data_IF_393731418932
#
_entry.id   IF_393731418932
#
_cell.length_a   1.000
_cell.length_b   1.000
_cell.length_c   1.000
_cell.angle_alpha   90.00
_cell.angle_beta   90.00
_cell.angle_gamma   90.00
#
_symmetry.space_group_name_H-M   'P 1'
#
loop_
_entity.id
_entity.type
_entity.pdbx_description
1 polymer ?
#
# COMPACT_ATOMS: atom_id res chain seq x y z
N UNK A 1 -43.61 46.60 0.35
CA UNK A 1 -44.57 45.79 -1.17
C UNK A 1 -42.91 45.98 -1.84
N UNK A 2 -42.36 45.11 -1.34
CA UNK A 2 -40.69 45.02 -2.27
C UNK A 2 -39.77 44.08 -2.02
N UNK A 3 -40.96 42.65 -1.91
CA UNK A 3 -40.28 40.84 -2.00
C UNK A 3 -41.09 40.30 -3.31
N UNK A 4 -42.12 40.72 -3.88
CA UNK A 4 -42.35 40.14 -5.08
C UNK A 4 -41.92 40.48 -6.13
N UNK A 5 -41.20 41.60 -6.23
CA UNK A 5 -41.03 41.75 -8.03
C UNK A 5 -39.40 40.55 -8.80
N UNK A 6 -38.90 40.22 -7.11
CA UNK A 6 -37.37 40.22 -7.63
C UNK A 6 -37.60 38.01 -7.79
N UNK A 7 -38.45 37.44 -7.85
CA UNK A 7 -39.48 36.61 -7.72
C UNK A 7 -39.38 35.97 -9.34
N UNK A 8 -40.15 36.78 -9.86
CA UNK A 8 -40.34 36.55 -11.15
C UNK A 8 -39.67 37.09 -12.56
N UNK A 9 -38.09 37.84 -11.95
CA UNK A 9 -37.58 37.69 -13.28
C UNK A 9 -36.09 36.64 -13.34
N UNK A 10 -36.57 35.62 -12.07
CA UNK A 10 -35.50 34.53 -12.27
C UNK A 10 -36.51 32.91 -12.93
N UNK A 11 -37.71 33.11 -12.75
CA UNK A 11 -38.26 31.96 -13.48
C UNK A 11 -38.36 32.13 -15.01
N UNK A 12 -37.99 33.38 -15.85
CA UNK A 12 -38.29 33.23 -17.26
C UNK A 12 -36.58 33.32 -18.02
N UNK A 13 -35.80 33.07 -17.07
CA UNK A 13 -34.58 33.00 -17.76
C UNK A 13 -33.67 31.41 -17.66
N UNK A 14 -34.85 30.39 -16.81
CA UNK A 14 -34.51 28.93 -16.39
C UNK A 14 -35.10 28.44 -17.31
N UNK A 15 -36.49 28.91 -18.29
CA UNK A 15 -37.50 28.25 -19.00
C UNK A 15 -37.24 27.93 -20.67
N UNK A 16 -35.82 29.25 -20.81
CA UNK A 16 -35.15 29.06 -22.30
C UNK A 16 -34.22 28.51 -22.30
N UNK A 17 -33.76 27.88 -21.54
CA UNK A 17 -32.12 27.07 -21.33
C UNK A 17 -32.80 25.37 -21.44
N UNK A 18 -34.15 25.00 -21.20
CA UNK A 18 -34.39 23.65 -20.63
C UNK A 18 -35.26 23.36 -22.33
N UNK A 19 -35.23 24.40 -23.37
CA UNK A 19 -35.61 24.26 -24.67
C UNK A 19 -34.90 23.57 -25.71
N UNK A 20 -33.44 24.17 -25.59
CA UNK A 20 -32.70 23.89 -26.52
C UNK A 20 -31.61 22.91 -26.70
N UNK A 21 -31.28 22.35 -25.28
CA UNK A 21 -30.44 21.07 -25.50
C UNK A 21 -30.96 19.86 -25.13
N UNK A 22 -32.11 19.57 -25.89
CA UNK A 22 -32.50 17.93 -25.49
C UNK A 22 -32.67 17.67 -27.43
N UNK A 23 -31.98 18.15 -28.41
CA UNK A 23 -32.24 17.94 -29.89
C UNK A 23 -30.85 17.49 -30.85
N UNK A 24 -29.45 17.22 -29.86
CA UNK A 24 -28.52 16.90 -30.89
C UNK A 24 -27.80 16.03 -30.30
N UNK A 25 -28.08 15.07 -29.35
CA UNK A 25 -27.41 14.17 -28.86
C UNK A 25 -27.23 12.66 -28.81
N UNK A 26 -28.44 12.27 -29.97
CA UNK A 26 -29.07 11.36 -30.52
C UNK A 26 -28.74 10.81 -31.80
N UNK A 27 -27.46 11.15 -32.28
CA UNK A 27 -26.95 10.61 -34.03
C UNK A 27 -25.28 10.89 -33.86
N UNK A 28 -24.84 9.41 -33.14
CA UNK A 28 -23.29 9.50 -32.89
C UNK A 28 -22.64 8.13 -32.32
N UNK A 29 -24.29 7.04 -31.82
CA UNK A 29 -23.75 5.99 -31.74
C UNK A 29 -24.70 4.82 -32.67
N UNK A 30 -23.72 4.53 -33.35
CA UNK A 30 -23.79 3.42 -34.85
C UNK A 30 -22.83 4.12 -36.00
N UNK A 31 -21.15 4.10 -35.60
CA UNK A 31 -20.38 3.03 -36.47
C UNK A 31 -18.85 2.98 -36.18
N UNK A 32 -18.32 2.03 -34.96
CA UNK A 32 -17.21 1.68 -35.04
C UNK A 32 -17.24 0.75 -34.05
N UNK A 33 -17.59 -0.89 -35.03
CA UNK A 33 -17.40 -2.13 -34.50
C UNK A 33 -16.43 -2.12 -35.49
N UNK A 34 -15.46 -3.26 -35.20
CA UNK A 34 -14.19 -3.80 -36.12
C UNK A 34 -12.87 -3.11 -35.97
N UNK A 35 -11.90 -2.83 -34.97
CA UNK A 35 -10.47 -3.14 -35.37
C UNK A 35 -9.92 -4.03 -34.55
N UNK A 36 -9.45 -4.74 -34.67
CA UNK A 36 -8.39 -5.95 -34.54
C UNK A 36 -7.36 -5.07 -34.23
N UNK A 37 -7.29 -5.43 -32.22
CA UNK A 37 -5.79 -4.73 -31.99
C UNK A 37 -4.17 -6.00 -32.27
N UNK A 38 -3.88 -5.17 -32.76
CA UNK A 38 -1.73 -5.93 -33.16
C UNK A 38 -1.27 -5.42 -32.54
N UNK A 39 -0.18 -6.02 -32.07
CA UNK A 39 0.89 -5.12 -31.15
C UNK A 39 1.96 -3.95 -31.78
N UNK A 40 2.09 -3.45 -31.61
CA UNK A 40 2.99 -1.97 -32.37
C UNK A 40 4.45 -2.02 -32.17
N UNK A 41 5.21 -2.92 -33.10
CA UNK A 41 6.79 -2.48 -32.99
C UNK A 41 7.19 -1.37 -33.61
N UNK A 42 7.80 -0.27 -32.30
CA UNK A 42 8.37 0.61 -33.39
C UNK A 42 9.95 0.54 -33.04
N UNK A 43 10.68 0.21 -35.00
CA UNK A 43 11.66 -0.28 -35.07
C UNK A 43 11.89 1.44 -36.47
N UNK A 44 12.85 2.48 -36.08
CA UNK A 44 13.05 3.16 -36.93
C UNK A 44 14.33 3.88 -37.06
N UNK A 45 15.17 3.42 -37.48
CA UNK A 45 16.79 4.05 -37.83
C UNK A 45 16.67 5.32 -38.57
N UNK A 46 17.49 6.61 -37.79
CA UNK A 46 18.74 7.16 -38.58
C UNK A 46 19.57 8.23 -38.19
N UNK A 47 20.56 7.45 -38.18
CA UNK A 47 22.09 8.46 -37.44
C UNK A 47 22.07 9.50 -38.55
N UNK A 48 22.65 10.63 -37.31
CA UNK A 48 23.47 11.83 -37.47
C UNK A 48 24.16 12.21 -36.53
N UNK A 49 25.40 12.21 -36.45
CA UNK A 49 26.76 12.23 -35.08
C UNK A 49 26.57 13.74 -34.79
N UNK A 50 26.57 13.95 -33.45
CA UNK A 50 27.38 15.39 -32.68
C UNK A 50 27.38 14.70 -31.91
N UNK A 51 29.08 14.81 -31.44
CA UNK A 51 29.97 15.27 -30.17
C UNK A 51 29.15 14.13 -29.07
N UNK A 52 30.20 13.40 -27.86
CA UNK A 52 29.82 13.01 -27.00
C UNK A 52 29.73 13.78 -25.71
N UNK A 53 28.81 14.04 -24.95
CA UNK A 53 28.62 14.08 -23.45
C UNK A 53 26.99 13.26 -23.36
N UNK A 54 27.67 11.76 -22.43
CA UNK A 54 27.14 11.23 -21.78
C UNK A 54 26.21 12.26 -20.77
N UNK A 55 25.84 12.30 -20.53
CA UNK A 55 24.67 12.90 -19.56
C UNK A 55 24.25 11.56 -18.93
N UNK A 56 25.07 10.55 -17.67
CA UNK A 56 24.82 10.19 -17.06
C UNK A 56 23.70 11.29 -15.87
N UNK A 57 22.39 11.39 -16.43
CA UNK A 57 21.14 11.32 -15.57
C UNK A 57 21.37 10.61 -14.35
N UNK A 58 22.51 10.76 -13.21
CA UNK A 58 22.24 10.20 -11.87
C UNK A 58 21.27 11.18 -11.14
N UNK A 59 19.94 10.80 -11.42
CA UNK A 59 18.87 11.09 -10.36
C UNK A 59 19.34 10.47 -9.24
N UNK A 60 19.67 11.71 -8.22
CA UNK A 60 19.69 11.32 -7.04
C UNK A 60 18.69 11.27 -6.27
N UNK A 61 18.46 10.08 -5.57
CA UNK A 61 17.16 9.96 -4.83
C UNK A 61 17.08 10.87 -3.78
N UNK A 62 16.00 11.63 -3.46
CA UNK A 62 15.45 12.66 -2.84
C UNK A 62 16.09 11.71 -1.49
N UNK A 63 17.44 12.27 -0.63
CA UNK A 63 18.11 11.62 0.37
C UNK A 63 17.61 12.86 1.87
N UNK A 64 17.56 12.09 2.71
CA UNK A 64 17.86 13.14 4.11
C UNK A 64 18.89 13.21 4.76
N UNK A 65 19.82 14.55 4.20
CA UNK A 65 21.46 14.46 4.66
C UNK A 65 21.35 13.78 6.04
N UNK A 66 22.44 12.88 6.08
CA UNK A 66 23.82 13.42 7.52
C UNK A 66 23.14 12.56 8.66
N UNK A 67 22.78 11.02 8.67
CA UNK A 67 23.03 9.97 10.11
C UNK A 67 23.68 9.12 9.55
N UNK A 68 24.03 8.70 10.40
CA UNK A 68 24.87 6.83 10.53
C UNK A 68 23.80 6.44 10.08
N UNK A 69 24.36 4.89 9.09
CA UNK A 69 23.06 4.17 8.27
C UNK A 69 22.78 3.18 9.35
N UNK A 70 21.29 3.77 10.22
CA UNK A 70 20.76 3.01 10.80
C UNK A 70 19.88 1.66 10.15
N UNK A 71 19.94 0.70 10.95
CA UNK A 71 19.27 -0.61 10.31
C UNK A 71 17.47 -0.19 10.44
N UNK A 72 17.35 -0.93 9.43
CA UNK A 72 15.99 -1.04 9.35
C UNK A 72 15.18 -1.73 8.82
N UNK A 73 14.29 -2.97 9.51
CA UNK A 73 13.77 -3.91 9.95
C UNK A 73 12.43 -3.85 9.51
N UNK A 74 11.65 -4.25 8.17
CA UNK A 74 10.21 -4.61 8.36
C UNK A 74 9.75 -6.14 8.24
N UNK A 75 8.45 -6.01 9.58
CA UNK A 75 8.23 -7.23 9.84
C UNK A 75 6.47 -6.94 9.10
N UNK A 76 6.89 -8.30 8.44
CA UNK A 76 5.60 -8.58 7.22
C UNK A 76 4.74 -10.01 7.86
N UNK A 77 3.50 -9.84 7.33
CA UNK A 77 2.69 -10.64 7.69
C UNK A 77 1.15 -10.45 7.63
N UNK A 78 0.53 -12.05 7.56
CA UNK A 78 -1.22 -11.72 7.43
C UNK A 78 -1.51 -10.74 8.53
N UNK A 79 -2.66 -10.53 8.50
CA UNK A 79 -3.54 -9.92 9.30
C UNK A 79 -3.78 -10.84 10.64
N UNK A 80 -3.62 -10.31 11.98
CA UNK A 80 -3.28 -11.48 13.22
C UNK A 80 -2.62 -12.22 13.27
N UNK A 81 -0.99 -12.20 12.13
CA UNK A 81 -0.16 -13.47 12.33
C UNK A 81 0.46 -12.90 13.71
N UNK A 82 0.57 -11.96 14.56
CA UNK A 82 1.22 -11.60 15.69
C UNK A 82 2.49 -10.63 15.29
N UNK A 83 2.75 -9.72 14.18
CA UNK A 83 3.63 -8.58 14.15
C UNK A 83 3.44 -7.94 15.49
N UNK A 84 2.57 -7.22 15.71
CA UNK A 84 2.50 -6.27 16.65
C UNK A 84 2.97 -7.06 17.90
N UNK A 85 2.75 -8.25 18.74
CA UNK A 85 3.30 -8.80 19.34
C UNK A 85 4.80 -9.07 19.55
N UNK A 86 5.01 -9.61 17.75
CA UNK A 86 6.95 -9.47 17.68
C UNK A 86 7.70 -7.98 17.88
N UNK A 87 6.88 -7.20 17.38
CA UNK A 87 7.25 -5.58 17.94
C UNK A 87 7.46 -5.43 19.44
N UNK A 88 6.58 -5.28 20.53
CA UNK A 88 6.57 -5.35 21.53
C UNK A 88 7.41 -6.24 22.52
N UNK A 89 7.94 -7.37 21.80
CA UNK A 89 9.16 -8.39 22.39
C UNK A 89 10.27 -7.30 21.95
N UNK A 90 10.61 -7.03 20.89
CA UNK A 90 11.51 -6.29 20.81
C UNK A 90 12.17 -4.74 20.98
N UNK A 91 10.89 -4.19 21.78
CA UNK A 91 10.52 -2.85 21.78
C UNK A 91 11.37 -2.52 23.24
N UNK A 92 11.86 -4.09 23.78
CA UNK A 92 12.18 -4.18 25.51
C UNK A 92 13.42 -3.66 25.75
N UNK A 93 14.25 -3.39 24.12
CA UNK A 93 15.87 -2.65 24.15
C UNK A 93 15.99 -1.70 23.38
N UNK A 94 16.37 -0.73 24.42
CA UNK A 94 16.59 0.35 24.65
C UNK A 94 17.27 0.87 23.40
N UNK A 95 18.05 0.02 22.30
CA UNK A 95 18.73 -0.05 20.81
C UNK A 95 17.50 0.18 20.16
N UNK A 96 16.26 -0.56 20.42
CA UNK A 96 15.61 -0.25 19.20
C UNK A 96 14.17 0.06 19.20
N UNK A 97 14.27 1.20 18.12
CA UNK A 97 12.86 2.14 18.05
C UNK A 97 11.68 1.00 17.45
N UNK A 98 10.46 1.42 18.22
CA UNK A 98 10.00 -0.05 17.69
C UNK A 98 7.88 1.12 17.03
N UNK A 99 7.92 1.18 15.45
CA UNK A 99 6.68 1.71 14.70
C UNK A 99 5.84 0.66 14.06
N UNK A 100 4.76 0.41 15.03
CA UNK A 100 3.45 -0.31 14.48
C UNK A 100 2.40 0.40 13.55
N UNK A 101 1.63 -0.06 13.17
CA UNK A 101 1.09 0.26 11.99
C UNK A 101 -0.16 1.28 12.56
N UNK A 102 -0.06 2.38 11.62
CA UNK A 102 -1.09 3.62 12.22
C UNK A 102 -2.48 3.70 12.19
N UNK A 103 -2.80 2.30 12.91
CA UNK A 103 -4.30 1.92 12.87
C UNK A 103 -5.45 3.24 13.58
N UNK A 104 -4.61 3.67 14.34
CA UNK A 104 -5.57 4.87 14.92
C UNK A 104 -5.66 5.98 14.15
N UNK A 105 -4.82 6.49 13.20
CA UNK A 105 -4.84 7.55 11.67
C UNK A 105 -6.13 6.86 11.05
N UNK A 106 -5.65 5.79 10.68
CA UNK A 106 -6.47 5.08 9.96
C UNK A 106 -8.15 5.01 10.37
N UNK A 107 -8.23 4.39 11.69
CA UNK A 107 -10.06 5.19 11.99
C UNK A 107 -9.97 6.50 12.75
N UNK A 108 -9.25 7.14 12.62
CA UNK A 108 -9.77 8.49 12.71
C UNK A 108 -9.51 9.88 12.29
N UNK A 109 -9.93 10.26 10.37
CA UNK A 109 -9.51 10.91 9.54
C UNK A 109 -10.79 11.94 9.78
N UNK A 110 -10.19 13.03 10.81
CA UNK A 110 -11.31 13.94 11.04
C UNK A 110 -13.16 13.54 11.16
N UNK A 111 -13.02 12.75 11.89
CA UNK A 111 -13.84 12.16 12.46
C UNK A 111 -14.67 11.09 11.85
N UNK A 112 -13.88 10.38 10.86
CA UNK A 112 -14.94 9.16 10.23
C UNK A 112 -13.63 7.92 10.18
N UNK A 113 -13.91 6.50 9.76
CA UNK A 113 -12.77 5.60 10.08
C UNK A 113 -12.86 4.62 8.69
N UNK A 114 -11.93 5.66 7.79
CA UNK A 114 -11.70 4.80 6.69
C UNK A 114 -11.11 3.53 6.95
N UNK A 115 -10.71 2.81 7.64
CA UNK A 115 -10.72 1.77 8.01
C UNK A 115 -11.84 0.66 7.95
N UNK A 116 -12.59 0.84 8.49
CA UNK A 116 -14.52 0.57 9.04
C UNK A 116 -15.13 0.70 7.19
N UNK A 117 -14.68 1.86 6.95
CA UNK A 117 -15.09 2.13 5.57
C UNK A 117 -15.31 1.30 4.40
N UNK A 118 -13.47 0.72 4.15
CA UNK A 118 -13.25 -0.32 3.45
C UNK A 118 -13.39 -1.33 3.93
N UNK A 119 -13.51 -1.92 5.24
CA UNK A 119 -14.54 -2.73 5.37
C UNK A 119 -15.73 -3.69 5.01
N UNK A 120 -16.39 -2.30 4.79
CA UNK A 120 -18.39 -2.15 4.82
C UNK A 120 -18.20 -2.12 2.95
N UNK A 121 -17.08 -1.28 2.13
CA UNK A 121 -17.56 -1.00 1.40
C UNK A 121 -16.13 -1.05 0.50
N UNK A 122 -15.29 -1.73 0.19
CA UNK A 122 -14.10 -1.66 -0.15
C UNK A 122 -14.33 -1.49 -1.81
N UNK A 123 -14.88 -1.11 -2.88
CA UNK A 123 -15.46 -0.99 -4.20
C UNK A 123 -15.44 0.63 -4.02
N UNK A 124 -15.64 1.25 -3.26
CA UNK A 124 -16.03 2.68 -2.86
C UNK A 124 -14.61 3.33 -1.99
N UNK A 125 -14.54 2.71 -1.12
CA UNK A 125 -13.65 3.02 -0.32
C UNK A 125 -12.01 2.69 -0.65
N UNK A 126 -11.81 1.61 -0.58
CA UNK A 126 -10.75 0.92 -1.33
C UNK A 126 -9.01 2.07 -1.69
N UNK A 127 -9.64 2.93 -2.60
CA UNK A 127 -8.91 3.77 -3.20
C UNK A 127 -8.28 4.97 -2.32
N UNK A 128 -9.52 5.21 -1.31
CA UNK A 128 -9.13 5.98 -0.37
C UNK A 128 -8.06 5.84 0.88
N UNK A 129 -8.77 4.31 1.39
CA UNK A 129 -7.64 3.75 2.08
C UNK A 129 -6.72 3.93 1.79
N UNK A 130 -6.14 2.93 0.57
CA UNK A 130 -4.84 2.95 0.25
C UNK A 130 -4.17 3.70 -0.16
N UNK A 131 -4.41 5.13 -0.93
CA UNK A 131 -4.24 6.30 -0.39
C UNK A 131 -3.90 6.78 0.69
N UNK A 132 -3.71 6.71 1.48
CA UNK A 132 -3.98 7.50 2.80
C UNK A 132 -2.97 6.11 3.49
N UNK A 133 -3.22 5.13 3.63
CA UNK A 133 -2.33 4.09 4.15
C UNK A 133 -0.85 4.36 3.20
N UNK A 134 -0.77 4.64 1.84
CA UNK A 134 0.87 4.47 1.11
C UNK A 134 1.51 6.07 1.92
N UNK A 135 0.38 6.97 1.87
CA UNK A 135 1.22 8.36 2.75
C UNK A 135 1.26 8.12 4.19
N UNK A 136 0.34 6.99 4.86
CA UNK A 136 1.07 7.45 6.39
C UNK A 136 2.48 6.05 6.61
N UNK A 137 2.38 5.38 5.66
CA UNK A 137 3.90 4.18 5.89
C UNK A 137 5.02 5.20 5.33
N UNK A 138 4.74 5.99 4.13
CA UNK A 138 5.81 7.02 3.67
C UNK A 138 6.15 7.65 4.22
N UNK A 139 5.44 8.37 5.51
CA UNK A 139 5.91 9.53 6.87
C UNK A 139 6.61 8.71 7.77
N UNK A 140 6.35 7.14 8.02
CA UNK A 140 7.09 6.31 8.79
C UNK A 140 8.24 5.87 8.36
N UNK A 141 8.59 5.50 7.19
CA UNK A 141 9.89 5.31 6.53
C UNK A 141 10.68 6.09 6.42
N UNK A 142 9.93 7.73 6.51
CA UNK A 142 10.73 9.03 6.25
C UNK A 142 10.78 9.63 7.64
N UNK A 143 10.41 9.42 9.14
CA UNK A 143 10.65 9.88 9.67
C UNK A 143 12.46 9.62 10.55
N UNK A 144 12.25 10.81 11.46
CA UNK A 144 13.50 10.34 11.86
C UNK A 144 13.83 9.27 12.88
N UNK A 145 15.48 8.27 13.00
CA UNK A 145 15.05 7.27 13.95
C UNK A 145 15.64 7.83 14.68
N UNK A 146 15.02 7.46 16.72
CA UNK A 146 15.56 7.67 17.55
C UNK A 146 16.55 6.82 18.39
N UNK A 147 16.84 5.94 17.72
CA UNK A 147 17.59 4.35 17.99
C UNK A 147 18.05 3.96 16.70
N UNK A 148 19.26 2.82 16.90
CA UNK A 148 20.28 2.86 15.91
C UNK A 148 19.83 1.84 15.09
N UNK A 149 18.73 0.89 15.32
CA UNK A 149 17.99 0.12 14.74
C UNK A 149 16.37 0.40 15.10
N UNK A 150 15.49 0.18 13.67
CA UNK A 150 14.43 0.85 13.80
C UNK A 150 13.59 -0.45 13.36
N UNK A 151 12.45 -0.86 13.87
CA UNK A 151 11.73 -2.37 13.30
C UNK A 151 10.49 -1.59 13.43
N UNK A 152 9.94 -1.65 11.66
CA UNK A 152 8.54 -1.76 11.43
C UNK A 152 7.69 -2.67 11.31
N UNK A 153 6.28 -2.14 11.87
CA UNK A 153 5.21 -3.25 11.33
C UNK A 153 4.89 -2.70 9.85
N UNK A 154 4.92 -3.91 9.25
CA UNK A 154 4.49 -3.70 7.92
C UNK A 154 5.88 -2.77 7.13
N UNK A 155 5.47 -2.29 5.51
CA UNK A 155 6.10 -1.37 4.98
C UNK A 155 5.31 -1.06 3.46
N UNK A 156 5.30 0.26 3.24
CA UNK A 156 4.67 0.88 2.13
C UNK A 156 5.01 -0.03 0.54
N UNK A 157 6.01 -0.91 1.21
CA UNK A 157 6.04 -1.98 -0.25
C UNK A 157 4.75 -3.26 -0.11
N UNK A 158 4.37 -3.51 1.19
CA UNK A 158 3.32 -5.00 1.66
C UNK A 158 1.99 -3.71 1.09
N UNK A 159 1.71 -2.23 1.22
CA UNK A 159 0.57 -1.30 0.83
C UNK A 159 0.47 -1.68 -0.33
N UNK A 160 1.23 -1.64 -1.13
CA UNK A 160 1.07 -2.04 -2.58
C UNK A 160 0.88 -3.37 -3.04
N UNK A 161 2.21 -4.21 -2.88
CA UNK A 161 1.88 -5.79 -3.31
C UNK A 161 1.73 -6.63 -2.75
N UNK A 162 0.76 -6.04 -1.89
CA UNK A 162 -0.34 -7.03 -0.90
C UNK A 162 -1.63 -6.07 -0.93
N UNK A 163 -2.35 -5.53 -0.43
CA UNK A 163 -3.48 -4.69 -0.60
C UNK A 163 -4.00 -4.32 -1.35
N UNK A 164 -3.15 -3.41 -2.13
CA UNK A 164 -3.59 -2.75 -2.92
C UNK A 164 -4.11 -3.72 -4.28
N UNK A 165 -2.93 -4.58 -4.13
CA UNK A 165 -2.81 -5.69 -5.42
C UNK A 165 -3.91 -6.84 -4.89
N UNK A 166 -4.30 -7.30 -3.41
CA UNK A 166 -5.24 -7.92 -3.46
C UNK A 166 -7.18 -7.35 -3.60
N UNK A 167 -7.14 -6.00 -3.32
CA UNK A 167 -8.05 -4.84 -3.97
C UNK A 167 -8.78 -5.01 -5.74
N UNK A 168 -7.37 -5.18 -6.35
CA UNK A 168 -7.57 -5.09 -7.79
C UNK A 168 -7.97 -6.37 -8.19
N UNK A 169 -6.93 -7.45 -7.70
CA UNK A 169 -7.59 -9.10 -7.76
C UNK A 169 -8.58 -9.75 -7.24
N UNK A 170 -9.37 -8.88 -6.56
CA UNK A 170 -10.59 -9.39 -5.69
C UNK A 170 -11.88 -8.55 -6.88
N UNK A 171 -11.10 -7.71 -7.64
CA UNK A 171 -12.52 -6.94 -8.85
C UNK A 171 -13.03 -5.63 -7.59
N UNK A 172 -12.36 -5.10 -6.84
CA UNK A 172 -13.14 -4.58 -5.50
C UNK A 172 -12.53 -3.15 -5.72
N UNK A 173 -11.52 -2.82 -7.00
CA UNK A 173 -10.41 -1.65 -7.67
C UNK A 173 -10.66 -1.64 -9.11
N UNK A 174 -11.09 -0.60 -10.20
CA UNK A 174 -11.23 -0.45 -11.12
C UNK A 174 -9.82 -0.15 -11.61
N UNK A 175 -9.37 -0.74 -12.75
CA UNK A 175 -7.96 -0.65 -13.56
C UNK A 175 -7.18 0.60 -13.66
N UNK A 176 -8.17 1.82 -13.79
CA UNK A 176 -7.71 3.14 -13.22
C UNK A 176 -7.28 3.69 -12.44
N UNK A 177 -7.90 3.32 -11.03
CA UNK A 177 -7.32 3.36 -9.61
C UNK A 177 -6.30 2.61 -9.20
N UNK A 178 -6.19 1.23 -9.43
CA UNK A 178 -4.91 0.62 -9.71
C UNK A 178 -3.85 1.00 -10.69
N UNK A 179 -3.70 1.61 -11.36
CA UNK A 179 -3.11 2.25 -12.52
C UNK A 179 -2.41 3.71 -11.83
N UNK A 180 -3.10 4.52 -11.32
CA UNK A 180 -3.13 5.68 -10.57
C UNK A 180 -2.34 5.72 -9.57
N UNK A 181 -2.63 4.53 -8.17
CA UNK A 181 -1.82 3.53 -6.96
C UNK A 181 -0.67 3.42 -7.68
N UNK A 182 -0.24 2.58 -8.38
CA UNK A 182 0.96 2.13 -8.85
C UNK A 182 1.94 3.10 -9.35
N UNK A 183 1.34 3.84 -10.62
CA UNK A 183 2.18 5.21 -10.86
C UNK A 183 2.58 5.63 -9.64
N UNK A 184 2.42 6.49 -9.22
CA UNK A 184 2.27 6.86 -7.76
C UNK A 184 3.10 5.99 -6.61
N UNK A 185 2.59 5.00 -6.19
CA UNK A 185 4.14 4.09 -5.90
C UNK A 185 5.46 3.88 -6.43
N UNK A 186 5.34 3.89 -7.67
CA UNK A 186 6.97 4.04 -8.36
C UNK A 186 7.15 5.20 -8.69
N UNK A 187 6.58 6.39 -8.78
CA UNK A 187 7.57 7.62 -8.28
C UNK A 187 7.97 7.46 -7.02
N UNK A 188 7.37 7.25 -6.07
CA UNK A 188 7.78 7.25 -5.01
C UNK A 188 9.24 6.41 -4.94
N UNK A 189 8.85 5.14 -4.86
CA UNK A 189 10.02 4.10 -4.74
C UNK A 189 11.54 5.00 -6.09
N UNK A 190 11.10 5.18 -7.20
CA UNK A 190 12.45 5.34 -8.14
C UNK A 190 12.75 7.09 -7.20
N UNK A 191 11.82 8.40 -6.49
CA UNK A 191 12.84 9.30 -6.72
C UNK A 191 12.96 9.36 -4.46
N UNK A 192 12.64 8.51 -4.34
CA UNK A 192 12.71 8.47 -2.59
C UNK A 192 13.43 7.09 -2.03
N UNK A 193 14.72 8.15 -1.52
CA UNK A 193 15.78 6.65 -0.79
C UNK A 193 14.61 6.12 0.39
N UNK A 194 14.13 5.10 0.32
CA UNK A 194 13.31 4.28 1.16
C UNK A 194 14.40 2.79 1.52
N UNK A 195 15.22 3.18 2.63
CA UNK A 195 15.53 2.06 3.44
C UNK A 195 15.08 1.02 4.18
N UNK A 196 15.39 -0.22 3.38
CA UNK A 196 14.98 -1.30 4.27
C UNK A 196 16.32 -2.61 4.04
N UNK A 197 16.70 -3.17 5.00
CA UNK A 197 17.95 -3.45 5.42
C UNK A 197 17.59 -5.14 5.47
N UNK A 198 16.44 -5.54 6.40
CA UNK A 198 16.05 -6.46 6.42
C UNK A 198 13.88 -6.91 6.26
N UNK A 199 13.79 -8.08 5.93
CA UNK A 199 12.19 -8.36 6.22
C UNK A 199 12.26 -9.29 6.98
N UNK A 200 11.37 -9.65 8.05
CA UNK A 200 11.13 -10.31 8.99
C UNK A 200 9.48 -11.05 8.91
N UNK A 201 9.65 -11.90 7.99
CA UNK A 201 8.14 -12.36 7.29
C UNK A 201 7.81 -13.58 8.59
N UNK A 202 6.94 -13.05 9.42
CA UNK A 202 5.84 -14.33 10.19
C UNK A 202 4.95 -14.66 9.42
N UNK A 203 5.47 -16.15 9.01
CA UNK A 203 4.69 -16.77 8.46
C UNK A 203 3.43 -17.73 9.28
N UNK A 204 2.25 -17.07 8.79
CA UNK A 204 0.82 -17.82 9.70
C UNK A 204 0.33 -18.51 9.02
N UNK A 205 -0.47 -19.35 8.97
CA UNK A 205 -1.72 -19.94 8.40
C UNK A 205 -2.40 -19.23 8.72
N UNK A 206 -3.52 -19.22 7.19
CA UNK A 206 -4.61 -18.45 7.07
C UNK A 206 -5.84 -18.84 8.58
N UNK A 207 -5.66 -20.33 8.81
CA UNK A 207 -6.67 -20.14 9.60
C UNK A 207 -6.38 -20.09 11.33
N UNK A 208 -4.97 -20.52 11.53
CA UNK A 208 -4.47 -19.33 12.55
C UNK A 208 -4.63 -18.10 12.99
N UNK A 209 -4.52 -17.64 11.38
CA UNK A 209 -4.88 -15.79 11.46
C UNK A 209 -6.24 -15.46 12.04
N UNK A 210 -7.25 -16.65 11.54
CA UNK A 210 -8.68 -15.94 11.43
C UNK A 210 -8.93 -16.40 12.70
N UNK A 211 -8.43 -17.92 13.71
CA UNK A 211 -8.79 -17.73 15.11
C UNK A 211 -7.88 -16.79 15.42
N UNK A 212 -6.87 -16.55 15.66
CA UNK A 212 -6.50 -15.06 16.29
C UNK A 212 -7.23 -13.66 16.07
N UNK A 213 -8.05 -13.84 14.78
CA UNK A 213 -8.45 -12.61 14.30
C UNK A 213 -9.92 -12.40 15.28
N UNK A 214 -10.37 -13.91 15.23
CA UNK A 214 -12.20 -13.91 16.12
C UNK A 214 -11.13 -13.30 17.42
N UNK A 215 -10.06 -13.77 18.24
CA UNK A 215 -9.46 -13.32 19.98
C UNK A 215 -9.58 -12.32 19.66
N UNK A 216 -9.32 -11.00 19.20
CA UNK A 216 -8.62 -9.84 19.30
C UNK A 216 -9.56 -9.35 19.03
N UNK A 217 -11.06 -9.46 18.17
CA UNK A 217 -12.04 -8.63 18.48
C UNK A 217 -12.28 -7.07 18.40
N UNK A 218 -11.60 -6.43 17.25
CA UNK A 218 -11.77 -5.72 16.59
C UNK A 218 -13.39 -5.59 15.75
N UNK A 219 -13.83 -4.65 16.24
CA UNK A 219 -15.33 -4.31 15.26
C UNK A 219 -15.45 -3.99 14.15
N UNK A 220 -13.73 -3.75 13.30
CA UNK A 220 -13.65 -3.39 12.00
C UNK A 220 -13.56 -4.92 11.35
N UNK A 221 -12.89 -5.82 11.27
CA UNK A 221 -12.44 -6.66 11.48
C UNK A 221 -13.24 -8.07 11.55
N UNK A 222 -14.71 -8.07 12.56
CA UNK A 222 -15.55 -9.25 12.88
C UNK A 222 -15.96 -9.57 11.55
N UNK A 223 -16.27 -9.02 9.77
CA UNK A 223 -16.60 -9.43 8.95
C UNK A 223 -15.41 -9.99 8.04
N UNK A 224 -14.50 -10.40 8.37
CA UNK A 224 -13.39 -10.38 7.56
C UNK A 224 -13.64 -11.58 7.32
N UNK A 225 -13.72 -12.46 6.23
CA UNK A 225 -13.88 -14.02 5.62
C UNK A 225 -12.74 -14.76 5.66
N UNK A 226 -12.69 -16.15 5.87
CA UNK A 226 -11.33 -17.18 5.91
C UNK A 226 -10.73 -16.68 4.23
N UNK A 227 -11.32 -16.43 3.53
CA UNK A 227 -11.04 -16.25 1.65
C UNK A 227 -9.73 -15.20 1.84
N UNK A 228 -10.08 -13.91 2.62
CA UNK A 228 -9.82 -12.67 2.30
C UNK A 228 -8.12 -13.22 2.95
N UNK A 229 -8.40 -13.80 4.36
CA UNK A 229 -6.30 -14.50 4.56
C UNK A 229 -6.35 -15.08 3.75
N UNK A 230 -6.65 -15.99 3.08
CA UNK A 230 -6.17 -17.27 2.28
C UNK A 230 -5.75 -16.07 0.82
N UNK A 231 -6.52 -15.31 0.55
CA UNK A 231 -5.42 -14.51 -1.01
C UNK A 231 -4.38 -13.64 -0.13
N UNK A 232 -5.02 -13.13 1.34
CA UNK A 232 -3.52 -11.85 1.53
C UNK A 232 -2.46 -12.92 2.00
N UNK A 233 -2.50 -14.13 2.42
CA UNK A 233 -1.67 -14.96 2.51
C UNK A 233 -0.53 -15.52 1.47
N UNK A 234 -1.46 -15.70 0.10
CA UNK A 234 -1.01 -16.56 -0.86
C UNK A 234 0.00 -15.57 -1.84
N UNK A 235 -0.60 -13.59 -1.39
CA UNK A 235 0.04 -12.90 -1.97
C UNK A 235 1.26 -12.56 -1.30
N UNK A 236 1.73 -12.75 0.35
CA UNK A 236 2.77 -12.69 1.03
C UNK A 236 3.72 -14.05 0.40
N UNK A 237 3.28 -15.60 0.04
CA UNK A 237 4.26 -16.25 -0.24
C UNK A 237 5.02 -16.16 -1.79
N UNK A 238 3.53 -15.30 -2.40
CA UNK A 238 4.07 -15.22 -3.82
C UNK A 238 5.58 -13.79 -3.88
N UNK A 239 5.15 -13.27 -3.10
CA UNK A 239 6.04 -12.10 -2.95
C UNK A 239 7.86 -12.18 -2.07
N UNK A 240 7.38 -12.89 -0.69
CA UNK A 240 8.50 -12.92 -0.17
C UNK A 240 8.92 -14.42 -0.23
N UNK A 241 8.35 -15.54 -0.65
CA UNK A 241 8.84 -16.59 -0.51
C UNK A 241 9.35 -17.36 -1.82
N UNK A 242 8.24 -17.14 -2.91
CA UNK A 242 8.53 -17.77 -3.88
C UNK A 242 9.06 -17.12 -5.24
N UNK A 243 9.22 -15.37 -4.67
CA UNK A 243 9.30 -13.77 -5.67
C UNK A 243 9.25 -14.36 -7.00
N UNK A 244 8.04 -14.29 -7.60
CA UNK A 244 7.02 -14.84 -8.38
C UNK A 244 6.29 -13.07 -8.83
N UNK A 245 6.15 -12.53 -7.83
CA UNK A 245 5.02 -11.17 -8.38
C UNK A 245 6.17 -10.42 -8.37
N UNK A 246 6.60 -9.25 -7.27
CA UNK A 246 7.23 -8.37 -7.52
C UNK A 246 9.17 -8.56 -6.69
N UNK A 247 9.76 -7.45 -7.02
CA UNK A 247 10.76 -7.39 -6.38
C UNK A 247 10.93 -6.84 -5.30
N UNK A 248 11.73 -7.37 -3.96
CA UNK A 248 11.42 -8.16 -2.66
C UNK A 248 13.05 -6.68 -2.54
N UNK A 249 12.69 -5.69 -1.50
CA UNK A 249 13.74 -4.76 -1.49
C UNK A 249 15.01 -5.28 -0.91
N UNK A 250 14.75 -6.07 0.40
CA UNK A 250 15.88 -6.42 1.17
C UNK A 250 15.82 -8.09 1.28
N UNK A 251 16.80 -8.72 2.25
CA UNK A 251 16.99 -10.00 2.53
C UNK A 251 15.46 -10.69 3.67
N UNK A 252 14.81 -11.56 2.85
CA UNK A 252 13.86 -12.40 4.17
C UNK A 252 14.36 -13.32 4.98
N UNK A 253 14.23 -12.86 6.52
CA UNK A 253 14.14 -14.07 7.58
C UNK A 253 12.38 -14.81 7.45
N UNK A 254 12.33 -15.99 7.50
CA UNK A 254 11.16 -16.21 7.53
C UNK A 254 11.48 -17.30 8.92
N UNK A 255 10.22 -16.81 9.37
CA UNK A 255 9.32 -17.13 10.80
C UNK A 255 8.32 -18.39 11.32
N UNK A 256 8.18 -19.09 11.34
CA UNK A 256 7.12 -19.90 11.39
C UNK A 256 6.41 -19.32 12.34
N UNK A 257 5.07 -19.01 12.56
CA UNK A 257 4.64 -18.26 13.46
C UNK A 257 3.38 -18.92 13.77
N UNK A 258 2.87 -20.21 13.60
CA UNK A 258 1.93 -20.87 13.96
C UNK A 258 1.59 -20.91 14.99
N UNK A 259 2.77 -20.72 16.18
CA UNK A 259 2.56 -21.56 17.67
C UNK A 259 2.09 -20.28 18.76
N UNK A 260 1.77 -20.77 19.81
CA UNK A 260 1.06 -20.26 20.74
C UNK A 260 2.28 -19.21 21.36
N UNK A 261 1.75 -18.04 21.76
CA UNK A 261 2.79 -17.36 22.34
C UNK A 261 4.46 -17.70 23.26
N UNK A 262 4.22 -18.45 24.04
CA UNK A 262 5.36 -18.74 24.93
C UNK A 262 6.24 -19.29 24.09
N UNK A 263 5.72 -20.20 22.83
CA UNK A 263 7.11 -20.68 21.82
C UNK A 263 7.30 -19.63 21.02
N UNK A 264 6.41 -18.63 20.76
CA UNK A 264 6.75 -17.83 19.88
C UNK A 264 7.97 -16.63 20.57
N UNK A 265 7.75 -16.52 21.81
CA UNK A 265 8.86 -16.05 22.45
C UNK A 265 10.21 -16.03 22.52
N UNK A 266 10.27 -17.77 22.12
CA UNK A 266 11.46 -18.79 22.17
C UNK A 266 11.92 -18.57 20.67
N UNK A 267 11.63 -18.43 19.96
CA UNK A 267 11.70 -18.38 18.14
C UNK A 267 11.90 -16.57 18.26
N UNK A 268 11.87 -16.07 18.67
CA UNK A 268 11.83 -14.30 18.35
C UNK A 268 13.60 -14.31 19.13
N UNK A 269 13.69 -15.21 20.29
CA UNK A 269 15.37 -14.84 21.22
C UNK A 269 16.21 -15.78 19.90
N UNK A 270 16.14 -17.06 19.78
CA UNK A 270 16.72 -18.10 18.99
C UNK A 270 17.19 -16.91 17.59
N UNK A 271 16.80 -15.98 17.30
CA UNK A 271 16.66 -15.40 15.92
C UNK A 271 17.07 -13.59 16.31
N UNK A 272 16.94 -13.63 17.21
CA UNK A 272 17.62 -12.23 17.65
C UNK A 272 18.97 -11.76 16.91
N UNK A 273 19.97 -12.48 17.47
CA UNK A 273 20.79 -11.97 16.20
C UNK A 273 21.23 -11.86 14.74
N UNK A 274 20.11 -12.72 14.07
CA UNK A 274 20.01 -13.12 12.82
C UNK A 274 18.95 -10.81 12.31
N UNK A 275 18.25 -11.15 13.15
CA UNK A 275 17.39 -9.75 13.14
C UNK A 275 18.15 -8.56 13.63
N UNK A 276 19.05 -8.45 14.13
CA UNK A 276 19.87 -6.84 14.91
C UNK A 276 20.99 -7.36 13.60
N UNK A 277 21.77 -7.82 13.35
CA UNK A 277 22.96 -8.12 13.02
C UNK A 277 22.73 -7.97 11.13
N UNK A 278 21.58 -7.85 11.05
CA UNK A 278 21.34 -8.20 9.34
C UNK A 278 22.06 -6.55 8.40
N UNK A 279 23.24 -6.15 8.37
CA UNK A 279 24.13 -5.14 8.17
C UNK A 279 24.55 -5.73 7.24
N UNK A 280 24.99 -7.12 7.27
CA UNK A 280 26.37 -7.49 6.28
C UNK A 280 25.50 -9.25 5.28
N UNK A 281 24.64 -9.17 4.92
CA UNK A 281 24.47 -9.88 3.67
C UNK A 281 23.72 -9.65 2.50
#
# INVERSE_FOLDING_TARGET
>A
MALSCCIGQFRRTLAHIHSTAAGSFNQQISHCQKRVYRPCTWINTQTRLLSSRTQQNCTRKLVRNGEDKKLVICVEGNIASGKTTCLEHFSKTNEIEVLTEPISKWRDVQGHNPLALMYQDPSRWGLTLQTYVQLTMLNRHLSTASAPVRMMERSIYSAKYIFVENLYRSGKMPDVDFAVLSEWFDWIIQNIFIPVDLIVYLQTTPQICYERLKERCRVEETMIPIEYLEAIHQLHEDWLINKTSFKVPAPVLVIPADHALPKMLHKYEENREKILLARNA
#
